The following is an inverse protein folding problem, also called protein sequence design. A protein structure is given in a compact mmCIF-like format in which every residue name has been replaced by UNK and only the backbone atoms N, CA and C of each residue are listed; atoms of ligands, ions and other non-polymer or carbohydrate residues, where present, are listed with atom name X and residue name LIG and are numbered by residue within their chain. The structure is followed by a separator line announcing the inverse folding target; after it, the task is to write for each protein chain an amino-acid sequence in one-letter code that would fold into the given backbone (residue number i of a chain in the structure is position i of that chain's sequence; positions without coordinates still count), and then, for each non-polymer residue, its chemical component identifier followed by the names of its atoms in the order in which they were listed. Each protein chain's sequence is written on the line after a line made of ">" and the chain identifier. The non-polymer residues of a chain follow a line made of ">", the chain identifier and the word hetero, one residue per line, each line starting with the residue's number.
data_IF_661681875792
#
_entry.id   IF_661681875792
#
_cell.length_a   1.000
_cell.length_b   1.000
_cell.length_c   1.000
_cell.angle_alpha   90.00
_cell.angle_beta   90.00
_cell.angle_gamma   90.00
#
_symmetry.space_group_name_H-M   'P 1'
#
loop_
_entity.id
_entity.type
_entity.pdbx_description
1 polymer ?
#
# COMPACT_ATOMS: atom_id res chain seq x y z
N UNK A 1 -13.19 17.18 14.77
CA UNK A 1 -12.58 17.15 15.44
C UNK A 1 -11.17 15.95 15.75
N UNK A 2 -9.78 15.42 15.51
CA UNK A 2 -9.20 14.31 16.19
C UNK A 2 -9.12 14.52 17.80
N UNK A 3 -9.11 15.89 18.30
CA UNK A 3 -8.55 15.80 19.70
C UNK A 3 -10.36 16.41 20.54
N UNK A 4 -11.24 15.41 20.24
CA UNK A 4 -12.82 15.86 20.34
C UNK A 4 -12.64 14.55 21.79
N UNK A 5 -13.10 15.08 23.31
CA UNK A 5 -13.38 14.03 24.04
C UNK A 5 -14.46 13.20 23.18
N UNK A 6 -14.57 11.52 23.94
CA UNK A 6 -15.46 10.72 23.77
C UNK A 6 -16.74 11.48 23.89
N UNK A 7 -17.01 12.47 24.91
CA UNK A 7 -18.74 13.02 25.08
C UNK A 7 -18.94 14.10 24.11
N UNK A 8 -17.71 14.66 23.67
CA UNK A 8 -18.30 15.55 22.33
C UNK A 8 -18.53 14.58 21.11
N UNK A 9 -17.75 13.39 20.61
CA UNK A 9 -18.33 12.72 19.74
C UNK A 9 -19.19 11.87 19.69
N UNK A 10 -20.09 11.78 21.26
CA UNK A 10 -21.08 11.08 21.39
C UNK A 10 -22.22 12.42 20.64
N UNK A 11 -22.31 13.19 21.34
CA UNK A 11 -23.05 14.65 21.16
C UNK A 11 -23.07 15.19 19.94
N UNK A 12 -22.26 14.90 19.48
CA UNK A 12 -22.09 15.25 17.69
C UNK A 12 -22.24 14.00 16.80
N UNK A 13 -22.58 13.01 17.14
CA UNK A 13 -23.14 11.70 16.05
C UNK A 13 -24.17 11.00 16.71
N UNK A 14 -25.08 11.15 17.69
CA UNK A 14 -25.95 10.79 18.32
C UNK A 14 -27.02 10.54 17.14
N UNK A 15 -26.97 11.63 16.16
CA UNK A 15 -28.31 11.68 15.06
C UNK A 15 -27.85 10.46 14.05
N UNK A 16 -26.84 10.69 13.94
CA UNK A 16 -26.48 9.89 12.37
C UNK A 16 -26.38 8.42 12.36
N UNK A 17 -26.75 8.53 10.60
CA UNK A 17 -26.77 7.03 10.11
C UNK A 17 -25.92 7.17 9.56
N UNK A 18 -24.47 7.15 9.64
CA UNK A 18 -22.91 7.38 9.00
C UNK A 18 -21.90 8.51 9.55
N UNK A 19 -20.69 7.68 9.51
CA UNK A 19 -19.77 9.05 9.71
C UNK A 19 -18.49 8.85 9.10
N UNK A 20 -18.07 9.61 8.75
CA UNK A 20 -16.64 9.89 7.97
C UNK A 20 -15.52 10.91 8.79
N UNK A 21 -14.82 9.54 9.21
CA UNK A 21 -13.82 10.16 10.41
C UNK A 21 -12.56 10.34 9.23
N UNK A 22 -12.05 11.74 9.49
CA UNK A 22 -11.07 12.24 8.53
C UNK A 22 -9.68 10.94 8.40
N UNK A 23 -9.31 11.23 9.76
CA UNK A 23 -8.36 9.98 10.34
C UNK A 23 -7.95 9.21 10.92
N UNK A 24 -9.49 9.62 11.54
CA UNK A 24 -9.10 8.29 12.86
C UNK A 24 -10.47 7.55 13.03
N UNK A 25 -10.13 6.39 14.08
CA UNK A 25 -11.50 5.64 14.05
C UNK A 25 -12.69 6.09 14.82
N UNK A 26 -13.85 5.44 14.68
CA UNK A 26 -14.61 6.07 16.33
C UNK A 26 -14.70 4.71 17.27
N UNK A 27 -14.23 5.40 18.17
CA UNK A 27 -13.80 3.52 19.69
C UNK A 27 -14.94 3.44 19.45
N UNK A 28 -14.41 2.26 20.40
CA UNK A 28 -15.81 1.19 20.69
C UNK A 28 -16.60 1.59 21.75
N UNK A 29 -16.23 2.27 22.64
CA UNK A 29 -16.81 3.16 23.88
C UNK A 29 -18.00 4.25 23.32
N UNK A 30 -17.32 5.14 22.49
CA UNK A 30 -18.18 6.37 21.65
C UNK A 30 -19.29 5.71 20.79
N UNK A 31 -19.06 4.38 20.36
CA UNK A 31 -19.90 3.19 19.40
C UNK A 31 -20.65 2.67 20.09
N UNK A 32 -21.13 2.53 20.82
CA UNK A 32 -21.89 1.99 21.58
C UNK A 32 -23.05 3.31 22.47
N UNK A 33 -22.67 4.38 22.47
CA UNK A 33 -23.76 5.14 22.14
C UNK A 33 -24.22 5.98 20.86
N UNK A 34 -24.24 4.88 20.18
CA UNK A 34 -24.62 5.67 18.62
C UNK A 34 -25.70 4.40 18.11
N UNK A 35 -26.97 4.43 19.04
CA UNK A 35 -27.61 3.66 18.28
C UNK A 35 -28.45 3.59 16.45
N UNK A 36 -28.45 4.87 15.78
CA UNK A 36 -28.79 5.07 14.72
C UNK A 36 -27.26 5.15 13.47
N UNK A 37 -26.63 5.03 14.31
CA UNK A 37 -24.64 4.65 13.24
C UNK A 37 -25.30 3.09 12.68
N UNK A 38 -24.79 3.38 11.31
CA UNK A 38 -25.10 2.18 10.60
C UNK A 38 -23.89 2.08 9.65
N UNK A 39 -23.05 2.83 9.53
CA UNK A 39 -21.44 3.12 9.01
C UNK A 39 -20.77 3.91 9.06
N UNK A 40 -19.40 3.16 9.32
CA UNK A 40 -18.15 3.64 8.85
C UNK A 40 -17.57 4.04 7.69
N UNK A 41 -17.94 5.16 7.02
CA UNK A 41 -16.85 5.54 5.95
C UNK A 41 -15.30 5.67 5.97
N UNK A 42 -14.36 4.74 5.76
CA UNK A 42 -12.70 5.68 5.65
C UNK A 42 -12.65 6.25 4.01
N UNK A 43 -11.96 7.22 4.64
CA UNK A 43 -11.12 7.69 3.28
C UNK A 43 -9.94 7.32 2.52
N UNK A 44 -9.33 6.56 3.54
CA UNK A 44 -7.95 5.53 3.09
C UNK A 44 -8.37 4.43 2.86
N UNK A 45 -7.60 3.55 2.09
CA UNK A 45 -7.43 2.05 1.57
C UNK A 45 -7.20 1.30 2.87
N UNK A 46 -6.26 1.32 3.88
CA UNK A 46 -5.94 0.82 5.30
C UNK A 46 -6.95 0.84 6.01
N UNK A 47 -7.10 -0.15 6.56
CA UNK A 47 -8.39 -0.11 8.15
C UNK A 47 -7.50 -0.99 9.37
N UNK A 48 -6.26 -0.96 9.32
CA UNK A 48 -5.34 -1.68 10.23
C UNK A 48 -5.41 -1.17 11.90
N UNK A 49 -5.83 0.41 11.94
CA UNK A 49 -5.98 0.85 12.98
C UNK A 49 -7.88 1.25 13.59
N UNK A 50 -8.72 0.41 12.84
CA UNK A 50 -10.18 0.83 13.14
C UNK A 50 -10.86 -1.01 13.65
N UNK A 51 -11.07 -0.78 15.09
CA UNK A 51 -11.81 -2.55 15.81
C UNK A 51 -13.19 -2.45 14.40
N UNK A 52 -12.97 -3.01 13.16
CA UNK A 52 -13.44 -3.98 12.33
C UNK A 52 -14.67 -4.58 13.15
N UNK A 53 -14.28 -5.74 13.62
CA UNK A 53 -14.81 -6.71 14.40
C UNK A 53 -16.13 -6.38 15.48
N UNK A 54 -15.21 -5.22 16.56
CA UNK A 54 -15.93 -5.03 17.38
C UNK A 54 -17.12 -3.68 16.88
N UNK A 55 -17.27 -2.72 15.98
CA UNK A 55 -17.94 -2.28 15.49
C UNK A 55 -18.98 -3.24 14.62
N UNK A 56 -18.42 -4.45 14.06
CA UNK A 56 -19.47 -5.27 13.57
C UNK A 56 -20.41 -6.01 14.44
N UNK A 57 -19.80 -6.19 15.76
CA UNK A 57 -20.83 -6.56 16.64
C UNK A 57 -21.62 -5.97 17.07
N UNK A 58 -21.77 -4.28 16.78
CA UNK A 58 -22.58 -3.92 17.17
C UNK A 58 -23.49 -3.04 15.91
N UNK A 59 -23.32 -4.13 15.11
CA UNK A 59 -24.53 -4.09 13.45
C UNK A 59 -23.75 -2.54 13.14
N UNK A 60 -22.70 -1.70 13.19
CA UNK A 60 -22.23 -1.10 12.61
C UNK A 60 -20.76 -1.37 11.38
N UNK A 61 -21.26 -1.17 10.19
CA UNK A 61 -20.45 -1.71 8.75
C UNK A 61 -19.63 -0.36 8.81
N UNK A 62 -17.91 -0.86 8.53
CA UNK A 62 -16.69 -0.45 7.88
C UNK A 62 -16.45 -0.60 6.44
N UNK A 63 -16.51 0.52 6.01
CA UNK A 63 -16.14 0.44 4.51
C UNK A 63 -15.31 1.07 4.20
N UNK A 64 -13.88 1.27 3.28
CA UNK A 64 -12.73 2.06 3.36
C UNK A 64 -13.30 2.45 1.82
N UNK A 65 -12.07 3.51 0.89
CA UNK A 65 -11.96 4.05 0.21
C UNK A 65 -12.08 3.51 -1.11
N UNK A 66 -12.31 2.39 -1.39
CA UNK A 66 -12.66 1.30 -2.80
C UNK A 66 -11.44 1.32 -3.40
N UNK A 67 -10.29 2.09 -3.36
CA UNK A 67 -9.01 1.88 -4.32
C UNK A 67 -9.34 3.33 -4.78
N UNK A 68 -9.59 4.36 -4.33
CA UNK A 68 -9.62 5.40 -5.13
C UNK A 68 -8.52 6.34 -5.12
N UNK A 69 -7.81 5.77 -3.88
CA UNK A 69 -5.91 5.46 -4.34
C UNK A 69 -4.86 5.57 -5.31
N UNK A 70 -5.69 4.63 -5.90
CA UNK A 70 -4.73 3.22 -6.69
C UNK A 70 -3.79 3.30 -7.45
N UNK A 71 -4.84 4.73 -8.64
CA UNK A 71 -3.97 5.71 -9.16
C UNK A 71 -2.82 6.58 -8.37
N UNK A 72 -2.66 6.84 -7.59
CA UNK A 72 -1.45 7.94 -6.99
C UNK A 72 -0.72 6.77 -6.46
N UNK A 73 -0.92 5.72 -5.66
CA UNK A 73 0.00 5.02 -5.40
C UNK A 73 0.85 4.18 -6.20
N UNK A 74 0.23 3.61 -7.30
CA UNK A 74 0.94 3.02 -8.25
C UNK A 74 1.78 3.65 -9.03
N UNK A 75 1.28 5.25 -9.32
CA UNK A 75 2.74 6.26 -9.73
C UNK A 75 3.47 6.45 -8.98
N UNK A 76 3.38 6.67 -7.93
CA UNK A 76 4.49 6.41 -6.61
C UNK A 76 5.38 5.41 -7.11
N UNK A 77 4.88 4.72 -6.99
CA UNK A 77 5.42 3.33 -6.62
C UNK A 77 6.37 3.25 -7.83
N UNK A 78 6.14 3.30 -9.10
CA UNK A 78 6.79 3.25 -10.49
C UNK A 78 7.87 4.06 -10.23
N UNK A 79 7.68 5.97 -9.23
CA UNK A 79 8.58 6.79 -9.16
C UNK A 79 10.00 6.40 -8.17
N UNK A 80 9.75 5.96 -7.13
CA UNK A 80 10.17 4.82 -6.25
C UNK A 80 11.26 3.65 -7.21
N UNK A 81 10.52 3.31 -8.09
CA UNK A 81 11.55 1.83 -8.65
C UNK A 81 12.39 2.92 -9.91
N UNK A 82 11.95 3.79 -10.72
CA UNK A 82 12.99 4.63 -11.29
C UNK A 82 13.60 5.11 -10.32
N UNK A 83 13.97 5.96 -9.25
CA UNK A 83 14.55 7.18 -8.34
C UNK A 83 15.86 5.62 -7.68
N UNK A 84 14.94 4.50 -7.32
CA UNK A 84 16.36 3.83 -6.79
C UNK A 84 17.22 3.44 -8.15
N UNK A 85 16.48 2.37 -9.04
CA UNK A 85 17.60 2.34 -10.43
C UNK A 85 18.22 3.22 -11.23
N UNK A 86 17.47 4.70 -10.95
CA UNK A 86 18.27 5.57 -11.63
C UNK A 86 19.22 6.15 -10.60
N UNK A 87 19.31 6.18 -9.11
CA UNK A 87 20.08 6.54 -8.32
C UNK A 87 19.82 8.39 -7.93
N UNK A 88 18.33 8.60 -8.50
CA UNK A 88 18.22 10.02 -8.49
C UNK A 88 18.31 10.60 -6.85
N UNK A 89 18.40 10.28 -5.76
CA UNK A 89 18.59 11.29 -4.57
C UNK A 89 20.34 11.42 -4.64
N UNK A 90 21.02 10.82 -5.00
CA UNK A 90 22.24 10.83 -4.96
C UNK A 90 22.69 11.37 -6.31
N UNK A 91 22.08 11.42 -7.68
CA UNK A 91 22.58 12.12 -8.67
C UNK A 91 22.05 13.83 -8.48
N UNK A 92 20.87 13.92 -7.61
CA UNK A 92 20.44 14.97 -7.43
C UNK A 92 21.24 15.96 -6.38
N UNK A 93 21.62 15.47 -4.87
CA UNK A 93 22.46 16.07 -4.50
C UNK A 93 23.84 16.24 -4.52
N UNK A 94 24.77 15.20 -5.57
CA UNK A 94 25.61 15.77 -6.15
C UNK A 94 26.15 16.81 -7.31
N UNK A 95 24.76 17.15 -7.80
CA UNK A 95 24.76 18.29 -8.71
C UNK A 95 24.33 19.56 -7.92
N UNK A 96 23.25 19.61 -6.98
CA UNK A 96 23.53 20.51 -6.05
C UNK A 96 24.10 20.75 -5.40
N UNK A 97 25.22 20.39 -4.97
CA UNK A 97 26.64 20.40 -4.01
C UNK A 97 27.50 20.68 -5.46
N UNK A 98 27.25 21.23 -6.46
CA UNK A 98 28.50 21.17 -7.85
C UNK A 98 29.33 20.34 -8.20
N UNK A 99 29.09 19.30 -8.01
CA UNK A 99 29.88 18.29 -8.56
C UNK A 99 29.82 17.80 -9.28
N UNK A 100 28.51 17.80 -10.19
CA UNK A 100 28.09 17.70 -11.62
C UNK A 100 28.12 16.33 -11.78
N UNK A 101 29.23 16.12 -13.43
CA UNK A 101 29.16 14.57 -13.61
C UNK A 101 30.83 14.30 -12.29
N UNK A 102 31.48 14.89 -12.08
CA UNK A 102 32.18 14.49 -10.96
C UNK A 102 31.95 13.56 -10.03
N UNK A 103 32.19 12.49 -9.96
CA UNK A 103 31.73 11.92 -8.53
C UNK A 103 30.75 10.57 -8.73
N UNK A 104 29.92 11.11 -10.19
CA UNK A 104 28.61 9.75 -10.64
C UNK A 104 29.30 8.61 -11.40
N UNK A 105 30.86 8.60 -11.38
CA UNK A 105 31.59 7.73 -12.17
C UNK A 105 31.66 6.56 -11.07
N UNK A 106 31.69 6.61 -9.51
CA UNK A 106 31.78 6.12 -8.46
C UNK A 106 30.43 5.75 -7.80
N UNK A 107 29.37 5.85 -8.80
CA UNK A 107 27.96 5.53 -7.93
C UNK A 107 27.88 4.19 -8.63
N UNK A 108 27.08 3.12 -7.84
CA UNK A 108 27.10 1.98 -8.18
C UNK A 108 25.97 1.89 -9.65
N UNK A 109 26.44 1.15 -10.83
CA UNK A 109 25.89 0.83 -12.23
C UNK A 109 24.36 1.77 -12.01
N UNK A 110 23.79 2.27 -13.09
CA UNK A 110 22.31 2.81 -12.55
C UNK A 110 21.63 1.67 -13.97
N UNK A 111 20.71 1.47 -13.29
CA UNK A 111 19.80 0.49 -14.53
C UNK A 111 18.84 1.04 -14.84
N UNK A 112 18.20 0.46 -16.26
CA UNK A 112 16.97 0.08 -16.54
C UNK A 112 15.69 -0.89 -16.28
N UNK A 113 14.57 -0.29 -16.31
CA UNK A 113 13.55 -1.33 -15.89
C UNK A 113 12.99 -2.35 -17.83
N UNK A 114 13.63 -1.53 -18.85
CA UNK A 114 13.64 -2.59 -19.87
C UNK A 114 14.07 -3.53 -19.80
N UNK A 115 13.16 -5.02 -20.20
CA UNK A 115 14.21 -5.95 -20.25
C UNK A 115 13.64 -6.63 -18.93
N UNK A 116 13.94 -5.91 -17.82
CA UNK A 116 13.65 -6.61 -16.62
C UNK A 116 12.26 -7.16 -16.31
N UNK A 117 12.32 -8.18 -15.30
CA UNK A 117 11.20 -8.66 -14.58
C UNK A 117 10.62 -8.33 -13.24
N UNK A 118 9.47 -7.70 -13.25
CA UNK A 118 9.06 -7.40 -12.09
C UNK A 118 7.85 -8.45 -11.05
N UNK A 119 7.95 -8.18 -10.29
CA UNK A 119 7.20 -9.14 -9.50
C UNK A 119 6.73 -8.55 -8.49
N UNK A 120 4.88 -8.81 -8.42
CA UNK A 120 3.92 -7.58 -8.10
C UNK A 120 3.32 -8.51 -6.72
N UNK A 121 3.45 -8.35 -5.68
CA UNK A 121 3.52 -9.22 -4.49
C UNK A 121 1.66 -8.35 -4.01
N UNK A 122 0.56 -9.15 -4.36
CA UNK A 122 -0.73 -8.32 -4.13
C UNK A 122 -0.96 -7.84 -4.98
N UNK A 123 -2.30 -8.55 -6.07
CA UNK A 123 -2.64 -7.74 -7.34
C UNK A 123 -3.96 -7.85 -7.29
N UNK A 124 -4.26 -7.03 -6.37
CA UNK A 124 -5.52 -6.32 -6.01
C UNK A 124 -5.52 -4.86 -6.40
N UNK A 125 -6.11 -3.87 -6.20
CA UNK A 125 -6.45 -2.38 -7.00
C UNK A 125 -4.99 -1.78 -7.45
N UNK A 126 -4.61 -1.84 -6.26
CA UNK A 126 -2.86 -0.80 -6.37
C UNK A 126 -1.85 -1.93 -7.50
N UNK A 127 -1.53 -3.32 -7.10
CA UNK A 127 -1.06 -3.86 -7.69
C UNK A 127 -1.13 -4.26 -9.73
N UNK A 128 -2.72 -4.38 -9.35
CA UNK A 128 -3.50 -3.59 -11.45
C UNK A 128 -2.79 -2.79 -11.47
N UNK A 129 -3.42 -1.27 -11.01
CA UNK A 129 -2.91 -0.55 -11.37
C UNK A 129 -0.93 -0.17 -11.75
N UNK A 130 -0.44 -1.12 -10.91
CA UNK A 130 0.74 -0.55 -10.80
C UNK A 130 1.68 -1.73 -12.38
N UNK A 131 0.81 -3.09 -12.56
CA UNK A 131 0.92 -3.93 -13.48
C UNK A 131 0.95 -2.55 -15.32
N UNK A 132 -0.37 -2.13 -14.97
CA UNK A 132 -1.12 -1.30 -16.46
C UNK A 132 -0.16 -0.03 -16.02
N UNK A 133 1.06 0.48 -15.71
CA UNK A 133 1.63 1.41 -15.78
C UNK A 133 2.71 0.87 -16.18
N UNK A 134 3.28 -0.57 -15.80
CA UNK A 134 4.43 -0.94 -16.35
C UNK A 134 4.36 -1.84 -17.84
N UNK A 135 3.66 -1.18 -18.41
CA UNK A 135 3.08 -1.78 -20.16
C UNK A 135 3.98 -1.07 -20.92
N UNK A 136 4.38 0.43 -20.63
CA UNK A 136 5.06 1.14 -21.66
C UNK A 136 6.48 0.98 -21.31
N UNK A 137 7.26 -0.05 -20.50
CA UNK A 137 8.76 0.14 -20.20
C UNK A 137 9.20 -1.36 -20.76
N UNK A 138 8.68 -2.06 -21.68
CA UNK A 138 8.61 -3.59 -21.75
C UNK A 138 9.79 -4.42 -21.14
N UNK A 139 9.04 -4.14 -19.89
CA UNK A 139 9.26 -5.54 -19.39
C UNK A 139 8.26 -6.41 -18.76
N UNK A 140 8.81 -7.73 -18.27
CA UNK A 140 8.40 -8.86 -17.92
C UNK A 140 7.41 -8.67 -16.36
N UNK A 141 6.25 -9.00 -16.00
CA UNK A 141 5.33 -8.46 -15.26
C UNK A 141 4.81 -9.88 -14.51
N UNK A 142 4.98 -10.36 -13.66
CA UNK A 142 4.22 -11.83 -12.74
C UNK A 142 4.30 -11.28 -11.77
N UNK A 143 3.00 -12.00 -10.89
CA UNK A 143 2.26 -11.84 -9.69
C UNK A 143 2.47 -12.67 -9.30
N UNK A 144 2.01 -12.39 -7.71
CA UNK A 144 1.37 -13.65 -6.59
C UNK A 144 0.83 -12.98 -5.79
N UNK A 145 -0.45 -13.80 -5.94
CA UNK A 145 -1.99 -13.16 -5.12
C UNK A 145 -2.29 -14.27 -4.66
N UNK A 146 -3.06 -14.56 -3.31
CA UNK A 146 -4.03 -15.69 -2.68
C UNK A 146 -4.92 -15.85 -3.27
N UNK A 147 -5.37 -14.90 -3.94
CA UNK A 147 -7.06 -14.87 -4.36
C UNK A 147 -6.52 -15.20 -5.99
N UNK A 148 -6.98 -16.16 -6.67
CA UNK A 148 -7.18 -16.55 -7.90
C UNK A 148 -7.58 -15.09 -8.76
N UNK A 149 -7.30 -14.45 -9.83
CA UNK A 149 -8.00 -13.79 -10.92
C UNK A 149 -9.01 -14.82 -11.92
N UNK A 150 -10.13 -13.98 -12.00
CA UNK A 150 -10.86 -15.30 -13.12
C UNK A 150 -9.88 -15.07 -14.34
N UNK A 151 -9.87 -16.62 -15.58
CA UNK A 151 -9.22 -17.10 -16.24
C UNK A 151 -9.14 -15.58 -17.63
N UNK A 152 -8.38 -15.19 -17.89
CA UNK A 152 -8.03 -14.52 -18.92
C UNK A 152 -7.64 -12.66 -18.65
N UNK A 153 -8.11 -12.69 -17.17
CA UNK A 153 -8.38 -11.51 -16.99
C UNK A 153 -6.88 -11.01 -16.35
N UNK A 154 -5.72 -11.68 -16.11
CA UNK A 154 -4.12 -11.85 -15.64
C UNK A 154 -3.32 -11.59 -17.25
N UNK A 155 -4.12 -11.74 -18.57
CA UNK A 155 -3.64 -11.66 -19.41
C UNK A 155 -3.78 -10.31 -20.58
N UNK A 156 -4.82 -9.49 -20.22
CA UNK A 156 -5.57 -8.33 -20.38
C UNK A 156 -4.82 -7.38 -19.75
N UNK A 157 -4.26 -7.53 -18.17
CA UNK A 157 -3.23 -6.61 -17.30
C UNK A 157 -1.73 -7.30 -17.93
N UNK A 158 -1.03 -7.77 -19.12
CA UNK A 158 0.04 -7.92 -18.99
C UNK A 158 0.90 -8.77 -18.00
N UNK A 159 -0.14 -9.45 -17.21
CA UNK A 159 1.19 -10.04 -15.93
C UNK A 159 0.74 -11.53 -16.01
N UNK A 160 1.42 -12.81 -15.35
CA UNK A 160 1.13 -13.63 -15.55
C UNK A 160 1.30 -14.17 -14.11
N UNK A 161 0.60 -14.70 -13.19
CA UNK A 161 0.42 -16.01 -11.98
C UNK A 161 1.45 -16.47 -11.78
N UNK A 162 2.30 -16.89 -10.74
CA UNK A 162 3.17 -17.20 -10.22
C UNK A 162 3.17 -17.87 -8.65
N UNK A 163 3.81 -18.49 -7.87
CA UNK A 163 4.00 -18.77 -6.67
C UNK A 163 5.04 -17.73 -6.39
N UNK A 164 5.05 -17.54 -4.83
CA UNK A 164 5.96 -16.62 -4.68
C UNK A 164 7.36 -16.58 -4.25
N UNK A 165 7.80 -18.27 -3.70
CA UNK A 165 9.23 -18.50 -4.12
C UNK A 165 9.70 -17.91 -5.71
N UNK A 166 8.77 -18.64 -6.08
CA UNK A 166 9.17 -18.43 -8.27
C UNK A 166 9.55 -16.89 -8.51
N UNK A 167 8.05 -15.77 -7.83
CA UNK A 167 8.93 -14.53 -8.47
C UNK A 167 10.27 -13.91 -7.52
N UNK A 168 9.91 -14.40 -5.95
CA UNK A 168 11.46 -14.19 -5.29
C UNK A 168 12.67 -14.09 -6.08
N UNK A 169 12.69 -15.09 -6.62
CA UNK A 169 13.97 -15.98 -7.22
C UNK A 169 13.98 -14.85 -8.47
N UNK A 170 13.28 -14.75 -9.56
CA UNK A 170 13.16 -14.68 -11.03
C UNK A 170 13.48 -12.83 -11.20
N UNK A 171 12.85 -12.35 -10.05
CA UNK A 171 12.24 -10.44 -10.09
C UNK A 171 13.45 -9.89 -10.10
N UNK A 172 13.61 -8.74 -10.60
CA UNK A 172 14.65 -7.64 -10.70
C UNK A 172 14.12 -6.93 -9.97
N UNK A 173 13.16 -6.44 -9.83
CA UNK A 173 11.53 -5.91 -8.88
C UNK A 173 11.24 -6.48 -8.12
N UNK A 174 10.84 -6.62 -6.87
CA UNK A 174 10.28 -7.05 -5.92
C UNK A 174 8.88 -5.54 -5.41
N UNK A 175 7.94 -5.76 -5.71
CA UNK A 175 6.97 -4.65 -4.75
C UNK A 175 5.99 -5.63 -4.72
N UNK A 176 5.32 -5.00 -3.14
CA UNK A 176 4.36 -5.52 -2.53
C UNK A 176 3.17 -4.54 -1.93
N UNK A 177 1.74 -5.36 -2.44
CA UNK A 177 1.08 -4.43 -2.53
C UNK A 177 -0.26 -5.27 -1.92
N UNK A 178 -0.46 -5.96 -0.78
CA UNK A 178 -0.96 -6.32 0.48
C UNK A 178 -1.41 -5.65 1.55
N UNK A 179 -2.79 -5.89 2.07
CA UNK A 179 -3.68 -4.91 3.25
C UNK A 179 -2.88 -5.95 4.71
N UNK A 180 -2.54 -4.87 5.49
CA UNK A 180 -1.82 -5.03 6.93
C UNK A 180 -3.22 -6.53 7.51
N UNK A 181 -2.06 -8.03 8.02
CA UNK A 181 -3.20 -8.53 8.55
C UNK A 181 -2.12 -9.33 9.19
N UNK A 182 -2.57 -10.65 10.14
CA UNK A 182 -1.69 -11.46 10.76
C UNK A 182 -0.64 -12.74 9.55
N UNK A 183 -1.39 -12.52 8.57
CA UNK A 183 -0.69 -13.82 7.49
C UNK A 183 0.10 -12.42 7.11
N UNK A 184 -0.14 -11.36 6.52
CA UNK A 184 0.78 -10.21 5.86
C UNK A 184 2.28 -9.51 6.52
N UNK A 185 2.01 -9.85 8.32
CA UNK A 185 2.95 -9.28 8.93
C UNK A 185 4.12 -10.11 8.88
N UNK A 186 5.04 -9.14 8.46
CA UNK A 186 6.11 -9.59 8.72
C UNK A 186 6.37 -10.91 7.05
N UNK A 187 5.78 -10.76 6.33
CA UNK A 187 6.12 -11.86 5.18
C UNK A 187 7.01 -11.99 4.43
N UNK A 188 7.72 -10.71 4.52
CA UNK A 188 9.03 -10.55 3.68
C UNK A 188 9.95 -10.49 5.07
N UNK A 189 10.29 -11.19 5.05
CA UNK A 189 12.07 -11.52 6.18
C UNK A 189 12.86 -12.05 5.75
N UNK A 190 13.55 -12.49 6.47
CA UNK A 190 15.44 -12.67 6.31
C UNK A 190 15.15 -13.66 4.97
N UNK A 191 14.72 -14.89 5.04
CA UNK A 191 13.91 -15.93 4.20
C UNK A 191 13.72 -15.34 2.68
N UNK A 192 12.83 -14.42 2.84
CA UNK A 192 12.52 -13.60 1.61
C UNK A 192 13.41 -12.61 0.76
N UNK A 193 13.98 -12.04 1.82
CA UNK A 193 15.16 -11.32 0.92
C UNK A 193 16.39 -12.37 0.43
N UNK A 194 16.65 -13.31 0.93
CA UNK A 194 17.34 -14.41 0.28
C UNK A 194 16.98 -14.69 -0.35
N UNK A 195 15.87 -14.66 -0.95
CA UNK A 195 15.89 -15.68 -2.43
C UNK A 195 15.78 -15.01 -3.36
N UNK A 196 15.51 -13.56 -3.05
CA UNK A 196 15.69 -12.10 -4.32
C UNK A 196 17.11 -12.42 -4.46
N UNK A 197 17.29 -11.60 -5.90
CA UNK A 197 18.68 -11.63 -6.62
C UNK A 197 19.30 -10.59 -5.85
N UNK A 198 20.39 -10.98 -5.45
CA UNK A 198 21.69 -9.46 -5.02
C UNK A 198 21.49 -8.34 -6.09
N UNK A 199 21.38 -8.46 -7.23
CA UNK A 199 20.61 -7.29 -7.87
C UNK A 199 19.24 -6.51 -8.06
N UNK A 200 18.33 -7.32 -7.01
CA UNK A 200 17.12 -6.33 -7.27
C UNK A 200 16.61 -5.85 -5.91
N UNK A 201 15.71 -4.98 -6.56
CA UNK A 201 15.09 -3.92 -5.65
C UNK A 201 14.15 -4.23 -5.10
N UNK A 202 13.59 -3.79 -3.44
CA UNK A 202 12.35 -4.48 -2.77
C UNK A 202 11.95 -2.74 -2.57
N UNK A 203 10.22 -2.69 -3.40
CA UNK A 203 9.77 -1.46 -2.81
C UNK A 203 8.61 -1.91 -1.87
N UNK A 204 8.21 -1.19 -0.83
CA UNK A 204 7.15 -1.12 -0.19
C UNK A 204 6.26 0.55 -0.09
N UNK A 205 5.26 0.12 -0.88
CA UNK A 205 4.12 1.66 -0.76
C UNK A 205 2.98 0.89 0.23
N UNK A 206 2.59 -0.12 0.71
CA UNK A 206 1.59 -0.44 1.15
C UNK A 206 1.81 -0.60 2.67
N UNK A 207 2.50 -0.79 3.88
CA UNK A 207 2.31 -1.17 5.06
C UNK A 207 3.77 -1.70 5.88
N UNK A 208 4.16 -0.67 6.51
CA UNK A 208 5.85 -1.37 6.89
C UNK A 208 6.10 -2.39 7.74
N UNK A 209 5.15 -2.65 8.49
CA UNK A 209 5.12 -3.92 9.13
C UNK A 209 4.63 -5.23 8.33
N UNK A 210 4.48 -5.11 6.89
CA UNK A 210 4.56 -6.38 5.87
C UNK A 210 5.67 -6.96 5.85
N UNK A 211 6.91 -5.93 5.49
CA UNK A 211 8.36 -6.67 5.78
C UNK A 211 8.77 -6.61 7.45
N UNK A 212 9.88 -7.47 7.66
CA UNK A 212 10.44 -6.99 9.01
C UNK A 212 11.74 -5.95 8.54
N UNK A 213 11.52 -5.20 9.35
CA UNK A 213 12.73 -3.93 8.84
C UNK A 213 14.10 -3.90 9.08
N UNK A 214 14.55 -4.76 10.10
CA UNK A 214 15.59 -5.75 11.10
C UNK A 214 16.27 -5.86 9.94
N UNK A 215 15.78 -7.29 9.70
CA UNK A 215 15.94 -8.11 8.29
C UNK A 215 16.57 -7.23 6.76
N UNK A 216 15.73 -6.51 6.51
CA UNK A 216 15.71 -5.26 5.60
C UNK A 216 17.21 -5.06 5.49
N UNK A 217 17.09 -3.81 6.46
CA UNK A 217 18.30 -3.18 6.94
C UNK A 217 19.39 -4.29 6.94
N UNK A 218 19.27 -5.52 7.82
CA UNK A 218 20.71 -6.42 7.30
C UNK A 218 20.48 -6.89 5.53
N UNK A 219 19.96 -6.97 5.07
CA UNK A 219 20.05 -7.51 3.45
C UNK A 219 20.79 -6.31 2.80
N UNK A 220 20.49 -5.40 3.00
CA UNK A 220 20.79 -3.95 2.53
C UNK A 220 22.19 -3.83 2.38
N UNK A 221 22.83 -4.26 3.99
CA UNK A 221 24.02 -3.89 4.99
C UNK A 221 24.91 -4.96 4.34
N UNK A 222 24.85 -5.80 3.65
CA UNK A 222 25.16 -7.14 3.23
C UNK A 222 24.99 -7.66 1.71
N UNK A 223 24.41 -6.28 0.71
CA UNK A 223 24.51 -6.96 -0.27
C UNK A 223 23.74 -8.25 -0.90
N UNK A 224 22.49 -8.47 0.47
CA UNK A 224 21.78 -9.52 -0.21
C UNK A 224 20.85 -8.82 -1.24
N UNK A 225 20.51 -7.65 -1.39
CA UNK A 225 19.65 -6.83 -2.54
C UNK A 225 20.07 -5.66 -2.74
N UNK A 226 20.10 -5.35 -3.54
CA UNK A 226 20.47 -3.62 -4.22
C UNK A 226 20.21 -2.86 -3.99
N UNK A 227 18.97 -2.31 -3.59
CA UNK A 227 18.15 -1.37 -3.12
C UNK A 227 16.80 -1.40 -2.32
N UNK A 228 16.35 -0.66 -1.73
CA UNK A 228 15.04 -0.74 -1.69
C UNK A 228 14.20 0.85 -1.36
N UNK A 229 13.04 1.22 -2.18
CA UNK A 229 12.24 1.99 -1.99
C UNK A 229 10.84 1.90 -1.17
N UNK A 230 10.86 2.86 -0.24
CA UNK A 230 9.71 2.72 1.06
C UNK A 230 8.88 3.80 0.71
N UNK A 231 7.83 3.64 1.53
CA UNK A 231 6.55 4.69 1.52
C UNK A 231 6.14 4.71 2.96
N UNK A 232 6.56 3.85 3.58
CA UNK A 232 5.83 3.11 4.59
C UNK A 232 7.44 2.53 5.44
N UNK A 233 7.32 2.54 6.25
CA UNK A 233 8.21 2.01 7.65
C UNK A 233 7.10 1.47 8.90
N UNK A 234 8.29 0.69 9.87
CA UNK A 234 8.13 -0.33 10.99
C UNK A 234 6.92 0.49 11.85
N UNK A 235 7.98 1.52 12.18
CA UNK A 235 7.31 2.89 13.14
C UNK A 235 7.33 4.28 12.42
N UNK A 236 6.22 4.83 12.27
CA UNK A 236 5.74 6.21 11.76
C UNK A 236 4.95 6.93 12.87
N UNK A 237 5.67 8.42 13.30
CA UNK A 237 6.97 8.74 12.70
C UNK A 237 7.99 7.93 13.08
N UNK A 238 9.27 7.76 12.31
CA UNK A 238 10.37 6.97 12.08
C UNK A 238 11.40 7.39 13.20
N UNK A 239 12.00 7.37 13.80
CA UNK A 239 13.76 7.20 14.47
C UNK A 239 14.25 8.22 13.61
N UNK A 240 14.69 9.62 13.89
CA UNK A 240 15.93 10.28 12.79
C UNK A 240 17.15 9.34 12.58
N UNK A 241 17.40 8.82 13.38
CA UNK A 241 18.61 7.93 13.37
C UNK A 241 18.25 6.28 12.90
N UNK A 242 17.08 6.27 11.94
CA UNK A 242 16.93 4.96 11.52
C UNK A 242 17.75 4.87 10.37
N UNK A 243 18.45 3.53 10.06
CA UNK A 243 19.47 3.43 9.02
C UNK A 243 19.21 3.56 7.59
N UNK A 244 17.73 3.00 7.18
CA UNK A 244 17.07 2.94 6.13
C UNK A 244 16.68 4.80 5.70
N UNK A 245 16.78 5.29 6.52
CA UNK A 245 16.98 6.90 6.26
C UNK A 245 18.63 7.43 5.82
N UNK A 246 19.67 7.02 5.69
CA UNK A 246 21.05 6.98 5.34
C UNK A 246 21.71 6.11 4.73
N UNK A 247 21.22 5.18 4.41
CA UNK A 247 22.09 4.20 3.42
C UNK A 247 21.20 4.86 2.15
N UNK A 248 22.79 4.69 1.15
CA UNK A 248 22.51 5.26 0.08
C UNK A 248 21.42 4.33 -0.80
N UNK A 249 21.67 3.30 -0.71
CA UNK A 249 20.62 2.20 -1.15
C UNK A 249 18.99 2.21 -0.89
N UNK A 250 18.91 2.70 -0.15
CA UNK A 250 17.15 2.81 0.45
C UNK A 250 16.78 4.53 0.24
N UNK A 251 15.26 4.62 -0.53
CA UNK A 251 14.73 6.23 -0.43
C UNK A 251 13.32 5.56 0.24
N UNK A 252 13.03 6.48 1.07
CA UNK A 252 12.14 6.49 1.94
C UNK A 252 11.20 7.85 2.01
N UNK A 253 9.80 7.71 1.59
CA UNK A 253 8.85 8.72 1.83
C UNK A 253 7.81 9.07 2.70
N UNK A 254 7.42 9.85 2.92
CA UNK A 254 6.65 10.00 4.87
C UNK A 254 5.13 9.50 4.71
N UNK A 255 4.80 8.37 4.05
CA UNK A 255 3.34 7.69 3.85
C UNK A 255 2.79 8.91 2.84
N UNK A 256 3.11 9.41 1.47
CA UNK A 256 2.92 10.11 0.88
C UNK A 256 1.91 9.62 -0.64
N UNK A 257 2.38 8.28 -0.94
CA UNK A 257 2.12 7.81 -2.35
C UNK A 257 0.81 7.83 -2.57
N UNK A 258 -0.63 8.18 -1.34
CA UNK A 258 -2.08 7.88 -1.61
C UNK A 258 -2.31 9.65 -1.87
N UNK A 259 -1.39 10.73 -1.23
CA UNK A 259 -1.78 11.86 -0.84
C UNK A 259 -1.60 12.86 -2.18
N UNK A 260 -2.80 12.88 -3.16
CA UNK A 260 -2.66 13.56 -4.23
C UNK A 260 -4.24 14.12 -4.09
N UNK A 261 -4.16 15.23 -4.55
CA UNK A 261 -5.54 16.09 -4.82
C UNK A 261 -6.82 15.08 -5.59
N UNK A 262 -6.52 14.66 -7.07
CA UNK A 262 -7.10 13.64 -7.54
C UNK A 262 -8.02 11.72 -6.83
N UNK A 263 -6.83 11.58 -5.93
CA UNK A 263 -6.97 10.66 -4.97
C UNK A 263 -7.90 10.90 -3.74
N UNK A 264 -7.65 12.15 -3.05
CA UNK A 264 -8.81 12.52 -2.37
C UNK A 264 -10.27 13.18 -2.96
N UNK A 265 -10.09 13.53 -4.03
CA UNK A 265 -11.59 13.98 -4.88
C UNK A 265 -11.95 12.70 -4.96
N UNK A 266 -11.75 11.50 -5.67
CA UNK A 266 -11.90 9.99 -5.81
C UNK A 266 -12.68 9.26 -4.25
N UNK A 267 -11.83 9.81 -3.18
CA UNK A 267 -12.04 9.14 -2.08
C UNK A 267 -14.03 9.97 -1.61
N UNK A 268 -13.62 11.11 -1.86
CA UNK A 268 -14.79 12.09 -1.12
C UNK A 268 -16.30 11.75 -2.13
N UNK A 269 -15.94 11.52 -3.70
CA UNK A 269 -16.32 11.31 -4.20
C UNK A 269 -17.42 9.36 -3.74
N UNK A 270 -16.33 8.28 -3.64
CA UNK A 270 -16.80 6.94 -3.17
C UNK A 270 -17.17 7.53 -1.96
N UNK A 271 -17.20 8.07 -0.59
CA UNK A 271 -17.46 8.48 0.10
C UNK A 271 -19.52 8.79 0.10
N UNK A 272 -19.18 10.05 -0.75
CA UNK A 272 -21.21 10.37 -0.90
C UNK A 272 -21.79 9.34 -1.34
N UNK A 273 -20.96 8.65 -2.19
CA UNK A 273 -21.99 7.27 -2.88
C UNK A 273 -22.35 6.19 -2.13
N UNK A 274 -21.64 6.33 -1.22
CA UNK A 274 -21.87 5.23 0.26
C UNK A 274 -22.74 5.58 1.37
N UNK A 275 -22.80 6.91 1.54
CA UNK A 275 -23.59 8.13 2.34
C UNK A 275 -25.17 8.29 1.70
N UNK A 276 -25.46 8.00 0.03
CA UNK A 276 -26.56 8.24 -0.18
C UNK A 276 -27.25 6.77 -0.32
N UNK A 277 -26.07 5.71 -0.71
CA UNK A 277 -26.59 4.14 -0.11
C UNK A 277 -27.05 3.92 1.21
N UNK A 278 -27.07 4.48 2.51
CA UNK A 278 -27.59 4.26 3.79
C UNK A 278 -28.51 4.82 3.73
N UNK A 279 -28.72 6.42 3.09
CA UNK A 279 -30.13 7.05 3.02
C UNK A 279 -31.28 6.21 2.44
N UNK A 280 -30.63 5.61 1.30
CA UNK A 280 -31.26 4.58 0.67
C UNK A 280 -31.89 3.45 0.66
N UNK A 281 -31.07 2.79 1.98
CA UNK A 281 -30.99 1.61 2.27
C UNK A 281 -30.65 0.51 1.25
N UNK A 282 -29.23 1.14 -0.25
CA UNK A 282 -28.97 0.12 -0.86
C UNK A 282 -27.93 -0.53 -0.04
N UNK A 283 -27.37 -1.42 -0.84
CA UNK A 283 -25.93 -2.65 -0.79
C UNK A 283 -25.04 -1.73 -0.80
N UNK A 284 -24.21 -1.42 0.02
CA UNK A 284 -22.86 -0.71 0.58
C UNK A 284 -21.48 -1.02 -0.48
N UNK A 285 -20.85 -0.22 -1.13
CA UNK A 285 -19.50 -0.74 -1.48
C UNK A 285 -18.57 -0.80 -1.03
N UNK A 286 -17.44 -1.38 -0.94
CA UNK A 286 -15.97 -1.87 -0.37
C UNK A 286 -16.49 -2.16 1.27
N UNK A 287 -16.99 -2.72 1.54
CA UNK A 287 -17.16 -2.78 2.91
C UNK A 287 -16.37 -4.08 3.47
N UNK A 288 -15.84 -3.82 4.30
CA UNK A 288 -14.06 -4.60 5.33
C UNK A 288 -15.26 -5.37 5.84
N UNK A 289 -14.82 -6.95 5.26
CA UNK A 289 -16.02 -8.07 6.04
C UNK A 289 -14.70 -8.62 7.53
N UNK A 290 -15.21 -8.02 8.53
CA UNK A 290 -14.80 -8.61 9.82
C UNK A 290 -13.85 -9.94 9.64
N UNK A 291 -14.84 -11.34 8.69
CA UNK A 291 -14.17 -12.40 8.64
C UNK A 291 -12.68 -12.65 7.65
N UNK A 292 -12.43 -11.63 6.64
CA UNK A 292 -11.58 -11.14 5.81
C UNK A 292 -10.22 -10.74 6.35
N UNK A 293 -10.73 -10.16 7.57
CA UNK A 293 -9.37 -10.17 8.51
C UNK A 293 -8.52 -10.92 9.10
N UNK A 294 -8.95 -12.11 9.32
CA UNK A 294 -8.33 -13.18 9.26
C UNK A 294 -7.89 -14.61 7.83
N UNK A 295 -9.02 -14.78 7.29
CA UNK A 295 -9.38 -15.32 6.29
C UNK A 295 -8.71 -14.70 4.68
N UNK A 296 -8.31 -15.35 3.65
CA UNK A 296 -8.63 -14.84 2.21
C UNK A 296 -9.88 -14.21 1.89
N UNK A 297 -9.97 -13.35 1.14
CA UNK A 297 -10.71 -12.50 0.49
C UNK A 297 -11.56 -12.88 -0.55
N UNK A 298 -12.73 -13.36 -0.32
CA UNK A 298 -13.47 -13.59 -1.14
C UNK A 298 -13.91 -12.06 -2.48
N UNK A 299 -13.23 -11.95 -3.50
CA UNK A 299 -12.97 -10.96 -4.49
C UNK A 299 -14.14 -11.09 -5.42
N UNK A 300 -15.20 -11.54 -5.23
CA UNK A 300 -16.10 -11.51 -6.45
C UNK A 300 -16.87 -9.98 -6.33
N UNK A 301 -16.55 -8.69 -5.13
CA UNK A 301 -17.42 -7.72 -5.42
C UNK A 301 -16.37 -6.38 -5.51
N UNK A 302 -15.30 -6.91 -6.08
CA UNK A 302 -14.10 -5.94 -6.28
C UNK A 302 -14.07 -4.62 -7.52
N UNK A 303 -15.13 -5.36 -8.45
CA UNK A 303 -14.84 -5.31 -9.90
C UNK A 303 -16.20 -3.60 -10.28
N UNK A 304 -16.24 -2.62 -9.62
CA UNK A 304 -17.26 -2.06 -9.61
C UNK A 304 -16.58 -0.64 -9.72
N UNK A 305 -15.39 -0.41 -10.14
CA UNK A 305 -14.51 0.75 -10.62
C UNK A 305 -14.35 0.60 -12.54
N UNK A 306 -14.81 1.36 -13.11
CA UNK A 306 -14.72 1.00 -14.24
C UNK A 306 -12.85 1.87 -15.09
#
# INVERSE_FOLDING_TARGET
>A
DPNSSPGELIEALKDADAAVPWLASIPLDVAKHLPKLKLVQLLTAGYDSVDVIGLSKLGIKVANNGGSNAISVSEHTVSLMLSVYRRMMEAWSNTKDGAWRSGVDQLPVRTEINGKTVGIIGFGNIGRQVSRRLSGFDCEVIYHDVVELMPGRDGELGAKAVDLDHLLRVSDIVTIHVPLNSSTRGMMGAREFNLMKNTAIFINTCRGPVHNEADLIKALQNDVIAGAGLDVLEEEPTDPDNPLLHMPTSIVTPHWAGGTGEGNERAVVFALSNLERVAENRTLLSVVDPASIFKLRDTRSLWLIP
#
